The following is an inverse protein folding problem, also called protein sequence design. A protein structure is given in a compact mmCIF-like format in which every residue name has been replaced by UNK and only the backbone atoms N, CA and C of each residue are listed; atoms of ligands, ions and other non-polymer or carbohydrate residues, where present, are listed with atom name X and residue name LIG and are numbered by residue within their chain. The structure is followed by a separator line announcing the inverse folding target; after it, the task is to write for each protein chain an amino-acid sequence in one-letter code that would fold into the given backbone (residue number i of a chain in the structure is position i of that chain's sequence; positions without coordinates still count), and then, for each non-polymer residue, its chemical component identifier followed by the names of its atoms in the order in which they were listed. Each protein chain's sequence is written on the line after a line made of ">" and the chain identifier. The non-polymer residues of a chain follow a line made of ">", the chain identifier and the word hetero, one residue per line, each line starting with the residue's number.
data_IF_037327001858
#
_entry.id   IF_037327001858
#
_cell.length_a   1.000
_cell.length_b   1.000
_cell.length_c   1.000
_cell.angle_alpha   90.00
_cell.angle_beta   90.00
_cell.angle_gamma   90.00
#
_symmetry.space_group_name_H-M   'P 1'
#
loop_
_entity.id
_entity.type
_entity.pdbx_description
1 polymer ?
#
# COMPACT_ATOMS: atom_id res chain seq x y z
N UNK A 1 6.84 0.88 -17.59
CA UNK A 1 6.33 0.53 -16.03
C UNK A 1 7.53 0.92 -15.02
N UNK A 2 7.26 1.68 -14.10
CA UNK A 2 8.09 2.43 -12.97
C UNK A 2 7.78 1.18 -12.07
N UNK A 3 8.80 0.93 -11.20
CA UNK A 3 9.47 0.35 -10.14
C UNK A 3 9.73 0.90 -8.87
N UNK A 4 9.14 0.66 -7.88
CA UNK A 4 10.10 1.57 -6.65
C UNK A 4 10.78 0.95 -6.03
N UNK A 5 11.87 0.69 -5.60
CA UNK A 5 12.57 0.06 -4.88
C UNK A 5 12.50 0.46 -2.91
N UNK A 6 12.09 -0.69 -2.59
CA UNK A 6 11.77 -0.41 -0.92
C UNK A 6 13.16 -0.83 -0.37
N UNK A 7 13.58 0.07 0.55
CA UNK A 7 15.08 -0.91 1.88
C UNK A 7 14.00 -1.02 2.79
N UNK A 8 14.25 -2.44 3.44
CA UNK A 8 13.79 -2.49 4.69
C UNK A 8 15.06 -3.70 5.72
N UNK A 9 15.40 -2.51 6.35
CA UNK A 9 16.40 -2.65 7.65
C UNK A 9 15.53 -4.21 8.14
N UNK A 10 16.43 -5.62 8.53
CA UNK A 10 17.74 -5.69 8.81
C UNK A 10 17.50 -7.09 6.84
N UNK A 11 16.61 -7.02 6.16
CA UNK A 11 16.32 -8.04 5.76
C UNK A 11 16.39 -7.75 3.96
N UNK A 12 17.31 -6.64 3.73
CA UNK A 12 17.43 -6.33 2.30
C UNK A 12 16.80 -5.03 1.33
N UNK A 13 16.62 -5.17 0.25
CA UNK A 13 15.59 -4.56 -0.73
C UNK A 13 14.96 -5.62 -1.29
N UNK A 14 13.33 -5.20 -1.89
CA UNK A 14 12.27 -5.50 -2.46
C UNK A 14 11.83 -4.84 -3.34
N UNK A 15 11.74 -4.95 -4.07
CA UNK A 15 11.59 -4.65 -5.65
C UNK A 15 9.68 -5.56 -6.12
N UNK A 16 9.23 -4.38 -6.24
CA UNK A 16 7.28 -4.57 -6.57
C UNK A 16 6.94 -3.23 -6.84
N UNK A 17 5.74 -3.68 -7.37
CA UNK A 17 4.49 -2.33 -7.70
C UNK A 17 3.81 -1.91 -6.16
N UNK A 18 4.14 -0.90 -5.65
CA UNK A 18 3.53 -0.23 -4.50
C UNK A 18 1.99 -0.12 -5.00
N UNK A 19 1.37 -0.12 -3.38
CA UNK A 19 -0.26 -0.25 -3.82
C UNK A 19 -0.33 0.53 -2.47
N UNK A 20 -1.55 1.19 -2.16
CA UNK A 20 -2.29 2.01 -1.38
C UNK A 20 -3.66 1.51 -1.44
N UNK A 21 -4.01 1.39 -0.15
CA UNK A 21 -5.15 -0.12 0.43
C UNK A 21 -5.73 1.18 1.40
N UNK A 22 -6.99 1.53 1.03
CA UNK A 22 -8.14 1.98 2.11
C UNK A 22 -9.05 1.48 2.27
N UNK A 23 -9.39 0.64 3.66
CA UNK A 23 -10.08 -0.28 4.37
C UNK A 23 -11.08 0.32 5.11
N UNK A 24 -11.95 0.11 4.80
CA UNK A 24 -13.43 1.15 5.60
C UNK A 24 -13.59 2.29 4.77
N UNK A 25 -14.25 2.64 3.67
CA UNK A 25 -14.78 3.81 2.58
C UNK A 25 -16.32 3.59 3.43
N UNK A 26 -16.61 4.75 3.84
CA UNK A 26 -17.91 5.31 3.68
C UNK A 26 -18.77 5.11 2.41
N UNK A 27 -19.71 4.36 2.22
CA UNK A 27 -20.60 4.72 1.17
C UNK A 27 -20.62 5.98 0.91
N UNK A 28 -20.18 6.19 -0.68
CA UNK A 28 -20.80 7.96 -1.12
C UNK A 28 -19.40 8.86 -1.13
N UNK A 29 -18.29 8.62 -0.07
CA UNK A 29 -17.63 9.01 -0.25
C UNK A 29 -16.59 9.25 -0.89
N UNK A 30 -15.81 10.59 -1.21
CA UNK A 30 -14.62 11.00 -2.25
C UNK A 30 -13.31 10.30 -2.19
N UNK A 31 -12.34 10.10 -2.45
CA UNK A 31 -11.06 9.53 -2.83
C UNK A 31 -10.52 10.47 -1.75
N UNK A 32 -10.33 11.85 -1.68
CA UNK A 32 -9.80 12.62 -0.93
C UNK A 32 -10.38 12.07 0.82
N UNK A 33 -11.89 12.38 0.83
CA UNK A 33 -12.32 12.33 2.15
C UNK A 33 -12.26 10.78 2.94
N UNK A 34 -11.70 9.63 1.68
CA UNK A 34 -11.22 8.22 2.45
C UNK A 34 -10.02 8.56 2.72
N UNK A 35 -9.01 9.26 1.95
CA UNK A 35 -7.76 9.43 2.49
C UNK A 35 -7.18 10.43 3.56
N UNK A 36 -8.36 10.95 4.10
CA UNK A 36 -7.96 11.88 5.09
C UNK A 36 -8.91 11.04 6.17
N UNK A 37 -9.88 10.80 6.06
CA UNK A 37 -10.39 9.90 7.50
C UNK A 37 -10.00 8.18 7.26
N UNK A 38 -9.30 7.96 6.59
CA UNK A 38 -8.49 6.24 6.69
C UNK A 38 -7.79 6.03 8.10
N UNK A 39 -8.62 6.19 9.30
CA UNK A 39 -7.98 5.15 10.39
C UNK A 39 -7.21 3.56 9.93
N UNK A 40 -7.73 3.07 8.97
CA UNK A 40 -7.12 1.84 8.57
C UNK A 40 -6.59 1.89 6.88
N UNK A 41 -5.60 2.87 7.10
CA UNK A 41 -4.82 2.50 5.70
C UNK A 41 -3.85 1.33 5.45
N UNK A 42 -3.57 0.98 4.20
CA UNK A 42 -1.89 0.21 4.50
C UNK A 42 -1.39 0.66 3.22
N UNK A 43 0.25 0.57 3.18
CA UNK A 43 0.73 0.09 1.96
C UNK A 43 0.82 -1.42 1.58
N UNK A 44 0.88 -1.80 0.21
CA UNK A 44 1.04 -3.44 0.08
C UNK A 44 2.59 -3.13 -0.94
N UNK A 45 3.34 -4.17 -1.10
CA UNK A 45 4.40 -4.11 -2.25
C UNK A 45 3.41 -5.69 -2.76
N UNK A 46 3.21 -5.54 -4.19
CA UNK A 46 2.81 -6.81 -4.75
C UNK A 46 3.97 -7.15 -6.17
N UNK A 47 3.59 -8.30 -6.41
CA UNK A 47 4.53 -8.94 -7.17
C UNK A 47 3.91 -8.33 -8.65
N UNK A 48 4.30 -7.58 -9.94
CA UNK A 48 4.00 -7.30 -10.58
C UNK A 48 3.63 -7.76 -12.25
N UNK A 49 4.06 -9.05 -12.06
CA UNK A 49 3.92 -9.76 -12.50
C UNK A 49 2.73 -10.95 -12.37
N UNK A 50 1.91 -10.94 -11.42
CA UNK A 50 1.16 -11.64 -11.02
C UNK A 50 -0.12 -11.31 -9.91
N UNK A 51 0.54 -10.03 -9.61
CA UNK A 51 -0.49 -8.81 -8.44
C UNK A 51 -0.42 -9.81 -7.45
N UNK A 52 0.36 -10.81 -7.38
CA UNK A 52 0.53 -11.09 -5.51
C UNK A 52 0.97 -10.16 -4.69
N UNK A 53 0.47 -10.48 -3.34
CA UNK A 53 0.97 -9.29 -1.77
C UNK A 53 2.10 -10.28 -1.58
N UNK A 54 3.33 -9.47 -1.64
CA UNK A 54 4.70 -10.08 -1.33
C UNK A 54 5.09 -9.57 0.12
N UNK A 55 4.24 -8.04 0.31
CA UNK A 55 5.08 -7.35 1.57
C UNK A 55 3.59 -6.31 2.12
N UNK A 56 3.08 -6.06 3.34
CA UNK A 56 2.55 -5.07 3.55
C UNK A 56 2.54 -4.42 4.91
N UNK A 57 2.54 -3.14 5.30
CA UNK A 57 3.10 -2.62 6.09
C UNK A 57 1.43 -1.35 6.51
N UNK A 58 0.98 -1.28 7.70
CA UNK A 58 0.09 -0.53 8.44
C UNK A 58 0.56 0.81 8.13
N UNK A 59 -0.66 2.07 7.53
CA UNK A 59 -0.12 3.30 7.83
C UNK A 59 -0.99 3.52 9.13
N UNK A 60 0.15 3.95 10.17
CA UNK A 60 -0.48 4.40 11.49
C UNK A 60 -0.18 5.65 11.28
N UNK A 61 -1.17 6.47 12.07
CA UNK A 61 -1.03 7.87 11.61
C UNK A 61 -0.31 8.45 12.98
#
# INVERSE_FOLDING_TARGET
>A
MFFFAISFAPLGSLSGQLVFVISNLIDGSSFTEALANAYMAQFEVRSPETGALLYEFPLNR
#
